data_IF_956417377276
#
_entry.id   IF_956417377276
#
_cell.length_a   1.000
_cell.length_b   1.000
_cell.length_c   1.000
_cell.angle_alpha   90.00
_cell.angle_beta   90.00
_cell.angle_gamma   90.00
#
_symmetry.space_group_name_H-M   'P 1'
#
loop_
_entity.id
_entity.type
_entity.pdbx_description
1 polymer ?
#
# COMPACT_ATOMS: atom_id res chain seq x y z
N UNK A 1 58.85 20.88 -21.11
CA UNK A 1 59.20 21.71 -20.34
C UNK A 1 57.91 22.03 -19.59
N UNK A 2 57.16 21.83 -18.64
CA UNK A 2 57.79 22.56 -17.26
C UNK A 2 57.23 23.49 -17.00
N UNK A 3 56.32 24.68 -16.05
CA UNK A 3 55.63 24.01 -14.72
C UNK A 3 54.92 25.26 -14.62
N UNK A 4 53.65 24.77 -13.14
CA UNK A 4 53.71 25.74 -12.16
C UNK A 4 52.17 26.32 -12.58
N UNK A 5 51.39 25.72 -11.62
CA UNK A 5 50.82 26.11 -10.76
C UNK A 5 50.44 27.89 -10.56
N UNK A 6 48.96 28.01 -10.12
CA UNK A 6 48.70 28.98 -8.78
C UNK A 6 47.05 29.41 -8.92
N UNK A 7 45.95 28.94 -8.31
CA UNK A 7 45.43 29.27 -7.51
C UNK A 7 45.10 30.93 -7.05
N UNK A 8 43.85 31.31 -7.10
CA UNK A 8 43.22 32.96 -6.66
C UNK A 8 41.90 32.16 -6.76
N UNK A 9 41.06 31.23 -5.81
CA UNK A 9 39.95 32.36 -5.09
C UNK A 9 39.16 33.27 -5.30
N UNK A 10 37.88 33.66 -5.34
CA UNK A 10 36.67 34.65 -5.39
C UNK A 10 35.71 33.84 -6.82
N UNK A 11 34.63 33.62 -6.53
CA UNK A 11 33.77 34.77 -5.55
C UNK A 11 32.45 33.64 -5.32
N UNK A 12 32.00 32.99 -4.00
CA UNK A 12 31.20 32.87 -3.53
C UNK A 12 29.57 33.18 -3.91
N UNK A 13 29.36 33.36 -5.22
CA UNK A 13 27.80 33.60 -5.33
C UNK A 13 26.76 32.74 -4.66
N UNK A 14 26.64 32.84 -3.60
CA UNK A 14 25.40 32.04 -2.91
C UNK A 14 23.88 32.58 -3.69
N UNK A 15 23.67 31.88 -5.28
CA UNK A 15 22.28 31.83 -5.24
C UNK A 15 21.57 31.22 -4.32
N UNK A 16 21.09 31.50 -3.24
CA UNK A 16 20.04 31.20 -2.35
C UNK A 16 18.88 30.69 -3.65
N UNK A 17 19.13 29.67 -3.85
CA UNK A 17 18.05 28.59 -4.13
C UNK A 17 17.04 28.63 -2.86
N UNK A 18 16.01 29.26 -3.07
CA UNK A 18 14.94 28.96 -2.19
C UNK A 18 14.27 28.38 -2.95
N UNK A 19 14.55 26.80 -2.36
CA UNK A 19 13.93 25.92 -2.58
C UNK A 19 12.50 26.11 -1.92
N UNK A 20 12.02 26.06 -2.97
CA UNK A 20 10.20 26.14 -2.72
C UNK A 20 9.71 24.62 -2.73
N UNK A 21 9.94 23.88 -1.42
CA UNK A 21 8.92 23.18 -0.93
C UNK A 21 7.63 23.27 -1.12
N UNK A 22 7.63 23.02 -2.78
CA UNK A 22 6.31 22.73 -3.22
C UNK A 22 6.27 21.14 -2.63
N UNK A 23 5.56 21.32 -1.48
CA UNK A 23 4.67 20.11 -0.91
C UNK A 23 4.14 19.76 -1.99
N UNK A 24 4.19 18.68 -2.82
CA UNK A 24 3.61 18.34 -4.11
C UNK A 24 2.69 17.46 -2.54
N UNK A 25 1.55 18.27 -2.16
CA UNK A 25 0.67 17.86 -1.53
C UNK A 25 0.06 16.49 -2.50
N UNK A 26 0.65 15.42 -2.13
CA UNK A 26 -0.16 13.93 -2.67
C UNK A 26 -1.73 14.51 -1.98
N UNK A 27 -2.44 15.02 -3.13
CA UNK A 27 -4.25 15.06 -2.72
C UNK A 27 -4.15 13.18 -2.83
N UNK A 28 -3.97 12.84 -1.57
CA UNK A 28 -4.51 11.63 -0.62
C UNK A 28 -6.38 11.93 -1.22
N UNK A 29 -7.15 11.36 -2.34
CA UNK A 29 -7.86 11.24 -2.71
C UNK A 29 -9.43 10.70 -1.23
N UNK A 30 -8.61 10.11 -0.19
CA UNK A 30 -9.58 10.45 0.92
C UNK A 30 -10.57 11.27 1.76
N UNK A 31 -10.36 12.83 1.07
CA UNK A 31 -11.21 13.88 1.23
C UNK A 31 -13.13 13.39 1.34
N UNK A 32 -13.01 12.14 0.43
CA UNK A 32 -14.34 11.81 -0.28
C UNK A 32 -14.81 10.64 0.73
N UNK A 33 -13.83 9.44 1.04
CA UNK A 33 -14.37 8.44 1.74
C UNK A 33 -15.03 8.36 2.59
N UNK A 34 -15.86 7.42 2.89
CA UNK A 34 -16.84 6.83 4.25
C UNK A 34 -16.35 6.30 4.87
N UNK A 35 -15.69 5.04 5.09
CA UNK A 35 -14.78 4.27 5.53
C UNK A 35 -13.69 4.30 4.96
N UNK A 36 -12.54 3.65 6.01
CA UNK A 36 -11.10 2.71 5.35
C UNK A 36 -11.38 1.46 6.00
N UNK A 37 -10.52 0.43 5.57
CA UNK A 37 -10.72 -0.36 6.39
C UNK A 37 -9.01 -0.86 5.80
N UNK A 38 -8.28 -1.31 7.02
CA UNK A 38 -6.88 -1.91 6.93
C UNK A 38 -6.55 -3.25 7.66
N UNK A 39 -5.78 -3.36 6.81
CA UNK A 39 -5.27 -5.12 7.14
C UNK A 39 -4.41 -5.08 8.69
N UNK A 40 -4.30 -4.10 9.20
CA UNK A 40 -3.44 -4.37 10.65
C UNK A 40 -3.58 -3.54 11.39
N UNK A 41 -3.33 -3.59 12.97
CA UNK A 41 -3.95 -2.38 13.82
C UNK A 41 -3.71 -1.29 13.73
N UNK A 42 -4.33 -0.17 14.49
CA UNK A 42 -3.71 0.74 14.57
C UNK A 42 -3.62 1.78 13.09
N UNK A 43 -4.71 1.48 12.38
CA UNK A 43 -4.95 2.21 11.09
C UNK A 43 -3.61 2.21 10.27
N UNK A 44 -2.81 0.57 10.01
CA UNK A 44 -1.89 0.20 9.22
C UNK A 44 -1.87 -0.55 8.11
N UNK A 45 -1.63 -1.56 7.28
CA UNK A 45 -1.37 -2.27 6.93
C UNK A 45 -2.33 -1.93 5.31
N UNK A 46 -2.62 -2.62 4.35
CA UNK A 46 -3.04 -2.39 3.46
C UNK A 46 -4.51 -1.85 3.92
N UNK A 47 -4.97 -0.99 2.43
CA UNK A 47 -6.09 -0.09 2.77
C UNK A 47 -6.79 0.08 2.15
N UNK A 48 -8.12 0.01 2.09
CA UNK A 48 -9.24 -0.18 0.86
C UNK A 48 -10.12 0.96 1.16
N UNK A 49 -10.10 2.09 0.53
CA UNK A 49 -10.92 3.52 0.66
C UNK A 49 -12.52 2.84 0.15
N UNK A 50 -13.26 2.94 0.99
CA UNK A 50 -14.91 3.21 0.77
C UNK A 50 -15.19 4.64 0.24
N UNK A 51 -16.09 4.70 -0.82
CA UNK A 51 -16.60 6.06 -1.20
C UNK A 51 -18.46 5.87 -1.26
N UNK A 52 -18.76 4.50 -1.18
CA UNK A 52 -20.54 4.47 -1.78
C UNK A 52 -20.99 3.80 -0.53
N UNK A 53 -22.15 3.97 -0.42
CA UNK A 53 -22.74 2.98 0.37
C UNK A 53 -23.07 1.44 -0.14
N UNK A 54 -23.39 0.78 0.40
CA UNK A 54 -23.65 -0.75 -0.28
C UNK A 54 -23.24 -1.91 0.19
N UNK A 55 -23.12 -2.50 -0.41
CA UNK A 55 -23.36 -4.34 -0.03
C UNK A 55 -22.00 -4.62 -0.69
N UNK A 56 -20.77 -5.16 0.25
CA UNK A 56 -19.54 -5.75 -0.66
C UNK A 56 -18.68 -7.05 -0.36
N UNK A 57 -18.78 -7.30 -1.10
CA UNK A 57 -18.51 -9.02 -1.22
C UNK A 57 -17.53 -9.65 -2.06
N UNK A 58 -17.24 -11.09 -1.65
CA UNK A 58 -16.14 -11.89 -2.45
C UNK A 58 -16.55 -12.14 -3.73
N UNK A 59 -15.54 -11.45 -4.84
CA UNK A 59 -16.30 -11.20 -6.26
C UNK A 59 -16.33 -12.80 -6.67
N UNK A 60 -16.50 -14.02 -6.26
CA UNK A 60 -15.77 -15.20 -6.82
C UNK A 60 -17.23 -15.75 -7.62
N UNK A 61 -18.35 -15.07 -7.68
CA UNK A 61 -19.17 -14.82 -8.63
C UNK A 61 -19.08 -14.06 -9.89
N UNK A 62 -18.24 -14.64 -10.30
CA UNK A 62 -17.81 -14.13 -12.02
C UNK A 62 -18.97 -13.98 -12.79
N UNK A 63 -19.96 -12.79 -12.44
CA UNK A 63 -20.64 -12.81 -13.86
C UNK A 63 -19.89 -12.62 -15.18
N UNK A 64 -20.49 -13.98 -15.79
CA UNK A 64 -19.07 -13.83 -17.01
C UNK A 64 -20.17 -12.93 -18.09
N UNK A 65 -20.68 -12.06 -17.89
CA UNK A 65 -21.34 -11.30 -18.97
C UNK A 65 -21.05 -10.03 -18.88
N UNK A 66 -20.44 -9.56 -18.03
CA UNK A 66 -20.35 -8.12 -17.31
C UNK A 66 -18.75 -7.41 -18.17
N UNK A 67 -18.96 -6.38 -19.19
CA UNK A 67 -18.28 -5.77 -19.64
C UNK A 67 -17.36 -4.70 -18.38
N UNK A 68 -16.62 -4.69 -18.03
CA UNK A 68 -15.69 -4.41 -16.78
C UNK A 68 -16.42 -5.09 -15.58
N UNK A 69 -15.75 -6.30 -14.82
CA UNK A 69 -16.14 -6.43 -13.49
C UNK A 69 -15.06 -5.44 -12.74
N UNK A 70 -15.74 -4.77 -12.00
CA UNK A 70 -15.06 -3.81 -10.76
C UNK A 70 -15.62 -4.30 -9.62
N UNK A 71 -14.02 -4.68 -9.04
CA UNK A 71 -13.89 -5.26 -7.59
C UNK A 71 -14.48 -4.56 -6.62
N UNK A 72 -15.32 -4.82 -6.25
CA UNK A 72 -16.38 -4.76 -4.63
C UNK A 72 -15.34 -4.58 -3.86
N UNK A 73 -15.12 -5.60 -3.24
CA UNK A 73 -14.07 -5.83 -1.88
C UNK A 73 -12.62 -5.99 -2.53
N UNK A 74 -11.77 -4.34 -1.72
CA UNK A 74 -10.91 -4.08 -2.62
C UNK A 74 -9.27 -4.84 -1.37
N UNK A 75 -9.85 -5.53 -0.61
CA UNK A 75 -8.79 -6.43 0.53
C UNK A 75 -9.05 -8.24 0.19
N UNK A 76 -7.98 -8.73 0.71
CA UNK A 76 -7.96 -10.04 0.68
C UNK A 76 -8.96 -10.30 1.80
N UNK A 77 -9.73 -11.53 2.13
CA UNK A 77 -10.98 -12.00 2.87
C UNK A 77 -9.92 -12.23 4.33
N UNK A 78 -10.49 -12.15 5.37
CA UNK A 78 -9.61 -12.52 6.64
C UNK A 78 -9.02 -11.45 6.88
N UNK A 79 -8.46 -10.16 6.52
CA UNK A 79 -7.45 -9.84 6.72
C UNK A 79 -7.78 -8.80 7.64
N UNK A 80 -9.03 -7.75 7.88
CA UNK A 80 -9.31 -6.14 7.72
C UNK A 80 -9.00 -6.47 9.68
N UNK A 81 -8.35 -5.64 10.11
CA UNK A 81 -7.63 -5.69 11.61
C UNK A 81 -8.13 -4.59 12.56
N UNK A 82 -7.89 -3.04 11.22
CA UNK A 82 -8.94 -2.10 11.72
C UNK A 82 -10.11 -1.09 11.25
N UNK A 83 -10.15 -0.14 11.00
CA UNK A 83 -11.30 0.35 10.40
C UNK A 83 -11.68 1.85 10.83
N UNK A 84 -11.09 3.01 9.74
CA UNK A 84 -12.13 4.03 10.52
C UNK A 84 -13.22 4.38 9.48
N UNK A 85 -13.79 4.24 10.50
CA UNK A 85 -15.70 5.07 9.69
C UNK A 85 -16.38 6.90 10.37
N UNK A 86 -16.55 6.94 8.61
CA UNK A 86 -16.59 8.81 8.68
C UNK A 86 -17.91 8.75 9.47
N UNK A 87 -18.16 10.12 10.43
CA UNK A 87 -19.11 10.31 11.30
C UNK A 87 -20.57 10.15 10.28
N UNK A 88 -21.89 9.84 10.82
CA UNK A 88 -23.52 9.69 9.88
C UNK A 88 -22.80 8.42 8.79
N UNK A 89 -21.87 7.60 9.47
CA UNK A 89 -21.92 6.30 8.33
C UNK A 89 -21.96 5.56 9.76
N UNK A 90 -22.39 3.59 9.53
CA UNK A 90 -22.23 2.41 10.05
C UNK A 90 -21.51 1.49 8.48
N UNK A 91 -20.85 0.39 9.15
CA UNK A 91 -20.04 -0.45 8.54
C UNK A 91 -20.70 -1.54 9.58
N UNK A 92 -21.04 -3.25 8.93
CA UNK A 92 -21.15 -3.84 9.38
C UNK A 92 -20.54 -4.50 8.76
N UNK A 93 -19.32 -5.36 9.41
CA UNK A 93 -18.85 -6.80 9.37
C UNK A 93 -19.02 -8.08 9.57
N UNK A 94 -19.18 -9.46 8.53
CA UNK A 94 -19.67 -10.09 8.42
C UNK A 94 -18.62 -11.13 8.47
N UNK A 95 -18.78 -12.87 8.83
CA UNK A 95 -17.44 -13.43 9.03
C UNK A 95 -17.63 -14.32 8.09
N UNK A 96 -18.47 -14.07 7.53
CA UNK A 96 -18.77 -15.23 5.80
C UNK A 96 -19.19 -14.30 4.38
N UNK A 97 -18.65 -14.71 3.51
CA UNK A 97 -19.33 -14.25 2.41
C UNK A 97 -20.83 -14.26 2.31
N UNK A 98 -21.21 -13.52 1.39
CA UNK A 98 -22.84 -12.97 1.42
C UNK A 98 -23.31 -13.07 2.20
N UNK A 99 -22.27 -11.45 2.79
CA UNK A 99 -23.22 -11.39 4.28
C UNK A 99 -23.59 -11.93 5.46
N UNK A 100 -23.39 -13.16 5.55
CA UNK A 100 -23.31 -14.36 6.21
C UNK A 100 -22.80 -14.29 7.58
N UNK A 101 -23.06 -15.25 8.45
CA UNK A 101 -22.37 -15.52 9.52
C UNK A 101 -22.77 -14.65 11.04
N UNK A 102 -21.75 -14.74 11.87
CA UNK A 102 -21.79 -14.01 12.85
C UNK A 102 -21.13 -12.21 12.40
N UNK A 103 -21.83 -11.19 12.71
CA UNK A 103 -21.60 -9.85 12.31
C UNK A 103 -20.60 -9.00 13.61
N UNK A 104 -20.16 -7.75 13.40
CA UNK A 104 -19.45 -6.29 14.00
C UNK A 104 -20.30 -5.33 13.44
N UNK A 105 -20.67 -4.40 13.99
CA UNK A 105 -21.26 -3.58 13.80
C UNK A 105 -20.50 -2.10 14.34
N UNK A 106 -19.97 -0.94 13.62
CA UNK A 106 -18.78 -0.49 13.94
C UNK A 106 -19.47 1.05 12.98
N UNK A 107 -19.96 2.35 14.54
CA UNK A 107 -20.48 3.48 13.56
C UNK A 107 -19.01 4.62 13.99
N UNK A 108 -18.03 4.03 14.98
CA UNK A 108 -16.96 5.10 14.83
C UNK A 108 -15.37 4.27 14.47
N UNK A 109 -14.74 4.79 14.73
CA UNK A 109 -13.37 4.75 14.29
C UNK A 109 -12.61 3.39 15.46
N UNK A 110 -12.01 2.13 14.93
CA UNK A 110 -11.94 1.07 15.82
C UNK A 110 -10.14 0.85 15.11
N UNK A 111 -9.37 1.29 16.14
CA UNK A 111 -7.75 0.87 15.63
C UNK A 111 -7.77 -0.41 16.24
N UNK A 112 -8.93 -0.97 16.55
CA UNK A 112 -8.22 -2.56 16.51
C UNK A 112 -9.34 -3.63 16.58
N UNK A 113 -9.78 -4.51 15.79
CA UNK A 113 -11.34 -4.65 16.25
C UNK A 113 -11.30 -5.63 17.33
N UNK A 114 -12.29 -5.91 18.12
CA UNK A 114 -12.54 -6.67 19.47
C UNK A 114 -11.82 -8.02 19.03
N UNK A 115 -11.50 -8.78 19.75
CA UNK A 115 -11.51 -10.01 20.23
C UNK A 115 -11.23 -10.91 19.23
N UNK A 116 -12.22 -11.89 18.52
CA UNK A 116 -11.79 -12.68 17.26
C UNK A 116 -12.20 -11.91 16.10
N UNK A 117 -12.40 -10.70 15.67
CA UNK A 117 -12.80 -9.90 14.63
C UNK A 117 -11.35 -10.03 13.87
N UNK A 118 -10.57 -9.30 14.47
CA UNK A 118 -9.20 -9.17 13.47
C UNK A 118 -9.11 -10.51 12.85
N UNK A 119 -9.07 -9.91 11.52
CA UNK A 119 -8.72 -11.11 10.31
C UNK A 119 -10.02 -11.79 9.84
N UNK A 120 -11.10 -11.52 10.69
CA UNK A 120 -11.95 -12.58 10.45
C UNK A 120 -13.43 -12.10 9.62
N UNK A 121 -12.92 -10.91 8.95
CA UNK A 121 -14.57 -10.63 7.98
C UNK A 121 -13.94 -10.94 6.59
N UNK A 122 -15.29 -11.61 6.22
CA UNK A 122 -15.24 -11.82 4.64
C UNK A 122 -15.78 -11.07 3.59
N UNK A 123 -17.12 -10.07 4.41
CA UNK A 123 -17.87 -9.20 3.78
C UNK A 123 -18.69 -8.25 4.65
N UNK A 124 -18.40 -7.06 4.21
CA UNK A 124 -19.11 -5.71 5.00
C UNK A 124 -20.23 -5.47 3.74
N UNK A 125 -21.23 -4.50 4.90
CA UNK A 125 -22.17 -3.43 4.25
C UNK A 125 -22.07 -2.11 4.84
N UNK A 126 -22.14 -0.77 4.23
CA UNK A 126 -22.10 0.38 4.76
C UNK A 126 -23.39 1.30 4.34
N UNK A 127 -23.72 1.89 5.55
CA UNK A 127 -24.93 2.64 5.44
C UNK A 127 -24.57 4.07 5.66
N UNK A 128 -25.66 5.17 5.64
CA UNK A 128 -25.82 5.88 6.56
C UNK A 128 -27.14 6.36 7.34
N UNK A 129 -26.27 6.48 8.88
CA UNK A 129 -27.18 6.51 9.90
C UNK A 129 -27.65 8.27 10.26
N UNK A 130 -27.21 9.13 9.93
CA UNK A 130 -27.12 10.69 10.73
C UNK A 130 -26.60 10.92 11.54
N UNK A 131 -24.99 11.43 11.26
CA UNK A 131 -24.77 12.47 12.35
C UNK A 131 -23.86 13.39 11.44
N UNK A 132 -23.74 14.46 11.96
CA UNK A 132 -23.00 15.87 10.59
C UNK A 132 -21.84 16.16 11.44
N UNK A 133 -21.50 16.06 13.04
CA UNK A 133 -21.21 16.96 13.74
C UNK A 133 -19.87 17.24 13.90
N UNK A 134 -18.73 16.14 13.30
CA UNK A 134 -17.31 15.43 13.28
C UNK A 134 -16.58 15.15 12.69
N UNK A 135 -17.26 15.59 11.24
CA UNK A 135 -16.29 15.00 9.74
C UNK A 135 -15.20 15.68 9.57
N UNK A 136 -14.89 16.91 9.65
CA UNK A 136 -13.64 17.77 9.44
C UNK A 136 -12.84 17.13 10.90
N UNK A 137 -12.74 17.00 11.84
CA UNK A 137 -11.75 16.07 12.42
C UNK A 137 -11.62 15.08 12.03
N UNK A 138 -12.21 14.07 11.72
CA UNK A 138 -11.99 12.32 10.94
C UNK A 138 -11.51 12.86 9.77
N UNK A 139 -11.36 13.58 8.91
CA UNK A 139 -10.80 14.04 7.32
C UNK A 139 -9.01 14.36 7.91
N UNK A 140 -8.97 14.93 9.00
CA UNK A 140 -7.47 15.35 9.51
C UNK A 140 -7.11 14.25 10.08
N UNK A 141 -7.87 13.47 10.53
CA UNK A 141 -6.84 12.12 11.77
C UNK A 141 -6.58 11.04 10.15
N UNK A 142 -7.57 11.16 9.15
CA UNK A 142 -7.24 9.79 7.90
C UNK A 142 -6.23 10.11 7.23
N UNK A 143 -6.06 11.76 6.77
CA UNK A 143 -4.74 12.16 6.58
C UNK A 143 -3.25 12.09 7.16
N UNK A 144 -3.26 12.21 8.63
CA UNK A 144 -1.99 10.83 9.58
C UNK A 144 -1.66 9.74 9.44
N UNK A 145 -2.92 9.13 8.76
CA UNK A 145 -2.53 7.84 8.74
C UNK A 145 -1.52 7.31 7.85
N UNK A 146 -1.71 8.14 6.69
CA UNK A 146 -0.61 7.97 5.89
C UNK A 146 0.48 8.53 5.66
N UNK A 147 0.95 9.06 6.51
CA UNK A 147 2.48 9.65 7.16
C UNK A 147 3.16 9.44 8.63
N UNK A 148 2.37 8.38 9.33
CA UNK A 148 2.57 7.86 10.53
C UNK A 148 4.04 6.82 9.87
N UNK A 149 4.42 6.30 8.71
CA UNK A 149 5.42 5.15 8.23
C UNK A 149 6.31 5.82 7.98
N UNK A 150 6.88 6.99 8.06
CA UNK A 150 7.92 7.08 8.19
C UNK A 150 9.00 7.27 9.21
N UNK A 151 8.27 6.24 10.57
CA UNK A 151 9.31 6.31 11.85
C UNK A 151 10.36 5.53 11.90
N UNK A 152 10.88 5.53 10.57
CA UNK A 152 12.54 4.94 10.05
C UNK A 152 13.53 5.72 9.24
N UNK A 153 12.73 7.03 9.40
CA UNK A 153 13.92 7.63 8.19
C UNK A 153 13.77 7.23 6.99
N UNK A 154 12.52 7.64 6.03
CA UNK A 154 12.48 7.15 4.45
C UNK A 154 14.13 7.66 4.26
N UNK A 155 14.58 7.20 3.46
CA UNK A 155 15.46 7.52 2.29
C UNK A 155 14.80 8.87 1.57
N UNK A 156 15.77 9.39 1.23
CA UNK A 156 15.10 10.80 0.50
C UNK A 156 15.18 10.30 -0.84
N UNK A 157 14.36 11.03 -1.52
CA UNK A 157 14.18 10.90 -3.42
C UNK A 157 16.18 10.08 -4.27
N UNK A 158 16.55 11.35 -3.56
CA UNK A 158 17.92 11.48 -4.41
C UNK A 158 18.82 9.35 -3.90
N UNK A 159 18.71 8.72 -2.57
CA UNK A 159 18.92 8.11 -1.86
C UNK A 159 18.54 6.99 -2.49
N UNK A 160 16.41 6.57 -2.87
CA UNK A 160 16.21 5.94 -3.66
C UNK A 160 16.43 5.97 -4.76
N UNK A 161 16.62 7.17 -5.76
CA UNK A 161 16.92 6.62 -7.04
C UNK A 161 18.15 5.77 -6.83
N UNK A 162 18.95 6.15 -6.11
CA UNK A 162 20.58 5.06 -5.96
C UNK A 162 20.23 3.99 -5.71
N UNK A 163 19.96 3.83 -4.70
CA UNK A 163 19.29 2.21 -4.80
C UNK A 163 18.43 1.46 -5.97
N UNK A 164 17.49 2.14 -6.12
CA UNK A 164 16.97 1.85 -7.26
C UNK A 164 17.83 1.35 -8.65
N UNK A 165 19.12 2.14 -8.63
CA UNK A 165 19.98 1.88 -10.01
C UNK A 165 20.51 0.54 -9.59
N UNK A 166 21.12 0.77 -8.41
CA UNK A 166 21.79 -0.40 -7.86
C UNK A 166 20.94 -1.83 -7.83
N UNK A 167 19.87 -2.12 -7.46
CA UNK A 167 19.14 -2.99 -7.52
C UNK A 167 18.00 -2.96 -8.76
N UNK A 168 18.61 -2.28 -9.87
CA UNK A 168 17.33 -2.31 -11.53
C UNK A 168 17.30 -3.47 -11.93
N UNK A 169 18.17 -4.90 -11.86
CA UNK A 169 17.61 -6.15 -12.48
C UNK A 169 16.35 -6.37 -11.65
N UNK A 170 16.79 -6.72 -10.84
CA UNK A 170 15.49 -7.21 -9.46
C UNK A 170 14.72 -6.60 -9.69
N UNK A 171 14.62 -5.25 -9.57
CA UNK A 171 13.32 -4.73 -9.36
C UNK A 171 12.51 -4.40 -10.61
N UNK A 172 13.56 -4.83 -11.91
CA UNK A 172 12.25 -4.95 -13.78
C UNK A 172 11.77 -6.11 -13.74
N UNK A 173 12.39 -6.91 -12.85
CA UNK A 173 12.15 -8.46 -12.84
C UNK A 173 10.42 -8.16 -11.78
N UNK A 174 10.70 -8.01 -10.84
CA UNK A 174 9.17 -7.98 -9.90
C UNK A 174 8.43 -6.90 -10.29
N UNK A 175 8.42 -5.88 -11.55
CA UNK A 175 7.77 -5.33 -11.99
C UNK A 175 7.14 -6.11 -13.31
N UNK A 176 7.87 -6.93 -13.69
CA UNK A 176 6.99 -7.24 -14.81
C UNK A 176 6.94 -8.98 -14.55
N UNK A 177 6.85 -9.46 -13.93
CA UNK A 177 6.82 -10.74 -13.12
C UNK A 177 5.47 -10.43 -12.36
N UNK A 178 3.76 -11.53 -12.97
CA UNK A 178 2.79 -11.73 -12.28
C UNK A 178 2.87 -12.91 -11.90
N UNK A 179 1.50 -13.21 -11.72
CA UNK A 179 0.87 -14.99 -10.96
C UNK A 179 1.84 -15.75 -11.58
N UNK A 180 1.25 -15.63 -12.91
CA UNK A 180 1.70 -17.09 -13.86
C UNK A 180 3.70 -17.27 -13.59
N UNK A 181 4.38 -16.06 -13.25
CA UNK A 181 5.67 -16.48 -12.69
C UNK A 181 5.85 -16.79 -11.47
N UNK A 182 4.86 -16.24 -10.75
CA UNK A 182 4.69 -17.03 -9.08
C UNK A 182 4.26 -18.43 -8.90
N UNK A 183 3.34 -18.95 -10.12
CA UNK A 183 3.10 -20.31 -9.64
C UNK A 183 3.38 -21.00 -10.84
N UNK A 184 3.60 -20.73 -12.00
CA UNK A 184 3.20 -22.00 -12.86
C UNK A 184 4.52 -22.63 -12.75
N UNK A 185 6.09 -22.57 -12.79
CA UNK A 185 7.00 -23.68 -13.07
C UNK A 185 7.74 -23.48 -11.59
N UNK A 186 7.18 -22.52 -10.56
CA UNK A 186 7.96 -22.22 -9.13
C UNK A 186 7.66 -23.08 -7.85
N UNK A 187 8.84 -23.72 -7.33
CA UNK A 187 8.35 -24.67 -5.95
C UNK A 187 7.99 -23.46 -4.91
N UNK A 188 7.77 -23.80 -3.91
CA UNK A 188 7.65 -23.13 -2.42
C UNK A 188 8.72 -22.55 -1.63
N UNK A 189 10.12 -23.43 -1.98
CA UNK A 189 11.31 -22.82 -2.08
C UNK A 189 11.28 -21.86 -2.78
N UNK A 190 11.36 -21.66 -4.29
CA UNK A 190 11.53 -20.83 -4.84
C UNK A 190 10.78 -19.85 -4.57
N UNK A 191 9.39 -19.68 -4.35
CA UNK A 191 8.32 -18.77 -3.97
C UNK A 191 9.02 -18.14 -2.63
N UNK A 192 9.62 -18.91 -1.62
CA UNK A 192 10.09 -18.27 -0.06
C UNK A 192 11.71 -17.46 -0.76
N UNK A 193 12.41 -17.93 -1.40
CA UNK A 193 13.27 -17.22 -1.99
C UNK A 193 13.11 -16.03 -2.11
N UNK A 194 12.13 -15.66 -3.08
CA UNK A 194 12.11 -14.47 -3.81
C UNK A 194 11.31 -13.64 -2.93
N UNK A 195 10.25 -13.70 -1.92
CA UNK A 195 9.77 -13.05 -0.94
C UNK A 195 10.99 -12.78 0.89
N UNK A 196 12.13 -13.55 0.44
CA UNK A 196 13.46 -13.53 1.15
C UNK A 196 13.79 -12.30 0.61
N UNK A 197 14.04 -11.92 -0.87
CA UNK A 197 14.57 -11.13 -1.18
C UNK A 197 13.75 -9.63 -1.52
N UNK A 198 12.73 -10.12 -1.68
CA UNK A 198 11.42 -9.05 -1.51
C UNK A 198 11.98 -8.34 0.50
N UNK A 199 11.33 -8.87 1.12
CA UNK A 199 11.45 -8.57 2.24
C UNK A 199 12.84 -7.55 2.57
N UNK A 200 14.29 -7.84 1.68
CA UNK A 200 15.28 -7.50 2.27
C UNK A 200 15.44 -5.90 1.54
N UNK A 201 14.76 -5.97 0.27
CA UNK A 201 14.62 -4.87 -0.41
C UNK A 201 14.17 -3.84 0.29
N UNK A 202 12.37 -4.09 0.71
CA UNK A 202 11.99 -3.12 1.73
C UNK A 202 12.66 -2.94 3.21
N UNK A 203 13.17 -3.12 3.85
CA UNK A 203 14.11 -3.39 5.06
C UNK A 203 15.17 -2.33 4.21
N UNK A 204 15.69 -2.44 3.46
CA UNK A 204 16.80 -1.51 2.64
C UNK A 204 16.30 -0.06 2.53
N UNK A 205 15.14 -0.16 2.12
CA UNK A 205 14.65 1.23 1.60
C UNK A 205 13.74 1.60 3.39
N UNK A 206 14.07 0.78 4.65
CA UNK A 206 13.57 1.68 5.42
C UNK A 206 12.16 1.23 6.26
N UNK A 207 11.20 0.12 4.89
CA UNK A 207 10.69 -0.10 6.16
C UNK A 207 10.56 -1.46 7.12
N UNK A 208 9.91 -1.15 8.21
CA UNK A 208 9.86 -2.27 8.96
C UNK A 208 9.23 -3.32 8.88
N UNK A 209 9.73 -4.52 8.48
CA UNK A 209 9.52 -6.26 7.48
C UNK A 209 9.55 -6.93 9.22
N UNK A 210 9.92 -6.88 10.18
CA UNK A 210 10.34 -7.87 11.24
C UNK A 210 9.25 -8.55 11.41
N UNK A 211 8.13 -8.42 11.46
CA UNK A 211 6.66 -9.12 11.82
C UNK A 211 6.82 -10.41 10.59
N UNK A 212 7.51 -10.26 9.63
CA UNK A 212 7.43 -10.98 8.63
C UNK A 212 8.24 -12.32 8.61
N UNK A 213 8.37 -13.96 8.13
CA UNK A 213 8.94 -14.53 7.72
C UNK A 213 8.97 -14.14 6.31
N UNK A 214 9.73 -14.76 5.45
CA UNK A 214 9.92 -15.50 3.93
C UNK A 214 8.45 -16.31 3.58
N UNK A 215 8.31 -17.45 4.81
CA UNK A 215 7.27 -18.09 4.19
C UNK A 215 5.72 -17.60 4.26
N UNK A 216 5.80 -16.98 5.64
CA UNK A 216 4.34 -16.32 5.90
C UNK A 216 4.19 -14.87 4.56
N UNK A 217 4.78 -14.31 3.93
CA UNK A 217 5.23 -13.35 3.35
C UNK A 217 4.96 -13.68 1.78
N UNK A 218 5.62 -14.71 1.51
CA UNK A 218 5.04 -15.86 0.55
C UNK A 218 3.68 -16.32 0.26
N UNK A 219 2.96 -16.80 1.42
CA UNK A 219 1.62 -17.16 2.15
C UNK A 219 0.72 -16.17 1.74
N UNK A 220 1.15 -14.67 1.79
CA UNK A 220 -0.28 -13.54 1.98
C UNK A 220 0.31 -13.30 0.52
N UNK A 221 1.14 -13.85 -0.76
CA UNK A 221 1.15 -13.20 -1.61
C UNK A 221 0.35 -14.09 -2.48
N UNK A 222 0.66 -15.56 -2.19
CA UNK A 222 -0.21 -16.37 -2.67
C UNK A 222 -1.57 -16.36 -2.72
N UNK A 223 -2.21 -16.04 -1.27
CA UNK A 223 -3.57 -15.79 -1.03
C UNK A 223 -4.05 -14.52 -1.87
N UNK A 224 -2.94 -13.48 -2.03
CA UNK A 224 -3.03 -12.11 -2.82
C UNK A 224 -3.61 -12.96 -4.32
N UNK A 225 -2.85 -13.53 -5.05
CA UNK A 225 -2.88 -13.63 -6.39
C UNK A 225 -4.16 -14.92 -6.46
N UNK A 226 -4.89 -15.71 -5.88
CA UNK A 226 -5.80 -16.53 -5.79
C UNK A 226 -6.74 -15.53 -5.97
N UNK A 227 -6.90 -14.49 -5.85
CA UNK A 227 -7.51 -13.39 -5.71
C UNK A 227 -7.94 -11.96 -6.72
N UNK A 228 -6.38 -11.45 -6.90
CA UNK A 228 -5.85 -10.74 -7.69
C UNK A 228 -4.64 -10.78 -8.49
N UNK A 229 -4.72 -11.18 -9.92
CA UNK A 229 -4.09 -11.94 -11.00
C UNK A 229 -3.37 -10.91 -12.02
N UNK A 230 -4.25 -9.78 -12.19
CA UNK A 230 -3.66 -8.88 -12.36
C UNK A 230 -2.67 -7.89 -12.34
N UNK A 231 -2.00 -7.79 -10.98
CA UNK A 231 -0.92 -7.32 -10.51
C UNK A 231 0.78 -7.98 -10.40
N UNK A 232 1.49 -7.27 -10.45
CA UNK A 232 2.93 -7.27 -10.77
C UNK A 232 2.87 -7.71 -9.36
N UNK A 233 4.36 -9.08 -9.13
CA UNK A 233 5.15 -8.78 -7.94
C UNK A 233 5.08 -7.99 -7.16
N UNK A 234 5.82 -6.83 -7.42
CA UNK A 234 6.03 -5.54 -6.89
C UNK A 234 4.97 -4.96 -6.67
N UNK A 235 3.81 -4.72 -7.33
CA UNK A 235 2.55 -3.95 -6.54
C UNK A 235 1.69 -5.17 -5.31
N UNK A 236 1.68 -7.07 -5.95
CA UNK A 236 1.22 -7.53 -5.01
C UNK A 236 2.12 -6.96 -3.58
N UNK A 237 3.50 -6.82 -4.02
CA UNK A 237 4.10 -7.22 -2.74
C UNK A 237 4.02 -5.65 -1.63
N UNK A 238 4.13 -4.42 -2.37
CA UNK A 238 3.71 -3.11 -1.72
C UNK A 238 2.66 -3.32 -1.23
N UNK A 239 1.45 -3.85 -1.98
CA UNK A 239 -0.06 -3.86 -0.93
C UNK A 239 0.06 -4.86 0.04
N UNK A 240 0.85 -5.90 0.17
CA UNK A 240 0.62 -6.83 1.03
C UNK A 240 1.31 -5.94 2.32
N UNK A 241 2.11 -5.14 2.29
CA UNK A 241 3.63 -4.40 2.89
C UNK A 241 3.06 -2.53 3.11
N UNK A 242 1.74 -2.58 2.72
CA UNK A 242 1.11 -0.59 2.81
C UNK A 242 1.97 0.38 1.89
N UNK A 243 2.71 -0.11 1.33
CA UNK A 243 4.04 0.70 0.18
C UNK A 243 3.41 1.15 -0.68
N UNK A 244 3.85 2.61 -0.94
CA UNK A 244 2.94 3.06 -2.19
C UNK A 244 3.88 2.63 -3.16
N UNK A 245 3.31 1.61 -4.22
CA UNK A 245 4.34 0.98 -4.98
C UNK A 245 4.38 2.08 -6.27
N UNK A 246 3.40 2.95 -6.44
CA UNK A 246 3.65 3.24 -7.53
C UNK A 246 3.97 4.87 -7.64
N UNK A 247 4.74 5.60 -6.40
CA UNK A 247 5.72 6.20 -5.69
C UNK A 247 7.09 5.88 -6.52
N UNK A 248 7.30 4.46 -6.54
CA UNK A 248 8.62 3.52 -6.32
C UNK A 248 8.75 3.64 -8.28
N UNK A 249 7.39 3.09 -8.58
CA UNK A 249 7.37 2.83 -10.10
C UNK A 249 7.97 4.24 -11.04
N UNK A 250 7.44 5.11 -10.33
CA UNK A 250 7.47 6.42 -11.04
C UNK A 250 9.13 6.85 -10.94
N UNK A 251 9.46 6.75 -9.73
CA UNK A 251 11.20 7.14 -9.33
C UNK A 251 11.72 5.82 -10.72
N UNK A 252 11.42 4.19 -10.73
CA UNK A 252 12.11 3.76 -11.54
C UNK A 252 12.21 4.09 -12.96
N UNK A 253 10.85 4.71 -13.45
CA UNK A 253 10.32 5.10 -15.11
C UNK A 253 11.38 6.34 -15.16
N UNK A 254 11.60 7.39 -13.81
CA UNK A 254 12.05 8.59 -14.49
C UNK A 254 13.56 8.37 -14.65
N UNK A 255 13.99 7.67 -14.08
CA UNK A 255 15.93 7.41 -14.10
C UNK A 255 15.95 6.48 -15.25
N UNK A 256 15.51 5.80 -15.74
CA UNK A 256 15.67 4.88 -17.01
C UNK A 256 15.45 6.15 -18.37
N UNK A 257 14.74 7.66 -18.33
CA UNK A 257 14.90 8.18 -19.55
C UNK A 257 16.07 9.39 -19.08
N UNK A 258 16.90 9.29 -17.83
CA UNK A 258 17.77 9.81 -17.82
C UNK A 258 19.22 9.52 -18.66
N UNK A 259 18.91 8.11 -18.14
CA UNK A 259 20.18 7.38 -18.54
C UNK A 259 20.43 6.95 -20.51
N UNK A 260 19.59 7.15 -21.03
CA UNK A 260 19.50 7.05 -22.26
C UNK A 260 19.32 8.59 -23.35
N UNK A 261 19.54 10.04 -22.69
CA UNK A 261 19.84 11.05 -23.18
C UNK A 261 21.28 11.55 -22.81
#
# INVERSE_FOLDING_TARGET
>A
MSNKKNIALSLICASLATIFLVSVGFCSNRDNCIAIVYTEADFQGTSWEIYVTGEYDLWWKIDKDVENPRMIFDLPNDTIASIRVRPGYEVILFEHAELAGDSLVLDIDAPSLEGRWTGQASSLTVFRIEDQELVGRWQASVKSDSTEFAKGGIMDRDEIVAFMEENREGFSELIEAGENQWYDDTTDEQRINVAAYMLGLFEALGYDVSSWTPNTFAQSINNFYDWRKDLSLWQTACLVLNVDGAMYEEIFSSSRCRSLG
#
